data_IF_060781680109
#
_entry.id   IF_060781680109
#
_cell.length_a   1.000
_cell.length_b   1.000
_cell.length_c   1.000
_cell.angle_alpha   90.00
_cell.angle_beta   90.00
_cell.angle_gamma   90.00
#
_symmetry.space_group_name_H-M   'P 1'
#
loop_
_entity.id
_entity.type
_entity.pdbx_description
1 polymer ?
#
# COMPACT_ATOMS: atom_id res chain seq x y z
N UNK A 1 -4.13 12.17 -24.37
CA UNK A 1 -4.86 11.18 -23.43
C UNK A 1 -4.38 11.60 -22.11
N UNK A 2 -4.60 12.17 -21.18
CA UNK A 2 -4.12 11.73 -19.76
C UNK A 2 -5.18 11.30 -18.81
N UNK A 3 -4.38 10.43 -17.59
CA UNK A 3 -4.95 9.47 -16.78
C UNK A 3 -5.94 10.51 -15.82
N UNK A 4 -6.87 9.63 -15.58
CA UNK A 4 -8.06 10.49 -14.23
C UNK A 4 -6.94 10.07 -12.88
N UNK A 5 -7.14 10.73 -11.91
CA UNK A 5 -6.41 10.55 -10.81
C UNK A 5 -7.78 10.63 -9.85
N UNK A 6 -8.10 9.53 -8.88
CA UNK A 6 -9.08 9.90 -7.96
C UNK A 6 -8.51 9.43 -6.04
N UNK A 7 -9.60 9.25 -5.38
CA UNK A 7 -8.64 8.81 -4.06
C UNK A 7 -10.06 8.06 -3.32
N UNK A 8 -9.11 7.25 -2.32
CA UNK A 8 -10.18 6.80 -1.25
C UNK A 8 -9.45 6.85 -0.26
N UNK A 9 -9.86 6.63 0.87
CA UNK A 9 -9.17 7.05 1.90
C UNK A 9 -10.22 5.85 3.06
N UNK A 10 -9.71 4.88 3.87
CA UNK A 10 -10.56 3.90 4.40
C UNK A 10 -9.30 3.94 6.08
N UNK A 11 -10.19 3.19 6.90
CA UNK A 11 -10.05 2.79 7.81
C UNK A 11 -10.29 1.82 8.19
N UNK A 12 -11.47 1.91 9.16
CA UNK A 12 -12.68 0.46 9.79
C UNK A 12 -14.11 0.61 8.85
N UNK A 13 -13.74 1.98 7.81
CA UNK A 13 -14.59 2.29 6.87
C UNK A 13 -14.22 3.32 5.77
N UNK A 14 -14.56 3.02 4.83
CA UNK A 14 -14.55 4.28 4.04
C UNK A 14 -14.97 5.70 4.10
N UNK A 15 -13.83 6.65 4.74
CA UNK A 15 -13.92 8.05 5.08
C UNK A 15 -14.09 8.93 3.66
N UNK A 16 -13.32 8.63 3.02
CA UNK A 16 -13.21 10.34 2.07
C UNK A 16 -13.35 9.11 0.26
N UNK A 17 -14.56 9.28 -0.07
CA UNK A 17 -14.13 9.24 -1.85
C UNK A 17 -14.30 9.92 -2.60
N UNK A 18 -13.59 10.41 -3.68
CA UNK A 18 -12.57 11.22 -4.67
C UNK A 18 -12.97 10.50 -6.02
N UNK A 19 -14.01 10.85 -6.67
CA UNK A 19 -13.91 10.21 -8.07
C UNK A 19 -12.76 10.85 -8.58
N UNK A 20 -12.41 9.71 -9.54
CA UNK A 20 -11.37 9.86 -10.37
C UNK A 20 -11.83 11.10 -11.68
N UNK A 21 -11.33 12.05 -11.68
CA UNK A 21 -11.07 12.99 -12.68
C UNK A 21 -9.84 13.57 -13.40
N UNK A 22 -9.96 14.40 -14.61
CA UNK A 22 -9.03 14.99 -14.94
C UNK A 22 -9.23 16.36 -14.54
N UNK A 23 -10.20 17.00 -14.12
CA UNK A 23 -10.19 18.61 -13.64
C UNK A 23 -8.86 18.79 -13.03
N UNK A 24 -8.81 20.04 -13.73
CA UNK A 24 -7.44 20.74 -13.22
C UNK A 24 -7.22 21.30 -11.92
N UNK A 25 -8.31 21.27 -10.65
CA UNK A 25 -8.47 21.54 -9.42
C UNK A 25 -8.16 20.09 -8.77
N UNK A 26 -8.26 18.97 -9.70
CA UNK A 26 -8.45 17.51 -8.82
C UNK A 26 -7.14 17.13 -8.04
N UNK A 27 -6.24 17.43 -7.98
CA UNK A 27 -4.58 17.84 -7.28
C UNK A 27 -4.82 18.11 -6.34
N UNK A 28 -5.82 19.58 -5.96
CA UNK A 28 -6.06 19.86 -4.72
C UNK A 28 -6.92 19.40 -3.77
N UNK A 29 -8.29 18.67 -4.64
CA UNK A 29 -9.25 18.11 -3.80
C UNK A 29 -8.50 16.72 -3.34
N UNK A 30 -7.35 16.21 -4.04
CA UNK A 30 -7.10 14.55 -2.86
C UNK A 30 -6.29 15.27 -2.22
N UNK A 31 -5.41 16.64 -2.18
CA UNK A 31 -4.28 17.14 -1.51
C UNK A 31 -5.38 17.49 0.09
N UNK A 32 -6.38 18.22 0.04
CA UNK A 32 -7.65 18.70 0.86
C UNK A 32 -8.22 17.51 1.17
N UNK A 33 -8.08 16.60 0.88
CA UNK A 33 -8.62 15.56 1.57
C UNK A 33 -8.03 14.24 2.26
N UNK A 34 -6.78 14.10 2.02
CA UNK A 34 -5.60 13.78 2.63
C UNK A 34 -5.70 14.21 3.79
N UNK A 35 -5.35 15.46 3.77
CA UNK A 35 -4.90 16.34 5.19
C UNK A 35 -6.16 16.52 5.96
N UNK A 36 -7.01 16.20 5.90
CA UNK A 36 -7.96 16.66 6.70
C UNK A 36 -7.97 14.79 7.78
N UNK A 37 -7.37 13.80 6.76
CA UNK A 37 -7.40 12.46 7.39
C UNK A 37 -6.65 12.41 8.73
N UNK A 38 -7.74 11.41 10.08
CA UNK A 38 -6.78 12.23 10.75
C UNK A 38 -6.35 10.21 11.58
N UNK A 39 -5.05 9.93 12.39
CA UNK A 39 -4.99 8.47 12.30
C UNK A 39 -5.80 8.19 13.34
N UNK A 40 -6.46 6.74 12.49
CA UNK A 40 -7.24 5.90 13.89
C UNK A 40 -6.68 5.05 13.96
N UNK A 41 -6.75 4.28 15.15
CA UNK A 41 -6.23 3.29 15.95
C UNK A 41 -7.09 2.03 15.39
N UNK A 42 -8.09 1.79 14.21
CA UNK A 42 -8.51 0.94 14.36
C UNK A 42 -7.96 -0.11 13.32
N UNK A 43 -8.18 -1.46 13.26
CA UNK A 43 -8.18 -2.05 11.90
C UNK A 43 -8.72 -1.78 10.25
N UNK A 44 -7.48 -1.62 9.50
CA UNK A 44 -7.87 -1.59 8.01
C UNK A 44 -9.17 -2.69 7.40
N UNK A 45 -10.25 -2.17 7.32
CA UNK A 45 -11.29 -2.54 6.70
C UNK A 45 -10.90 -3.32 5.38
N UNK A 46 -10.46 -4.34 4.51
CA UNK A 46 -10.38 -4.41 3.32
C UNK A 46 -11.68 -4.84 2.78
N UNK A 47 -12.38 -5.06 3.17
CA UNK A 47 -14.25 -5.54 2.86
C UNK A 47 -14.95 -4.60 2.04
N UNK A 48 -14.57 -3.32 3.18
CA UNK A 48 -14.64 -2.49 2.70
C UNK A 48 -14.54 -1.36 1.95
N UNK A 49 -13.48 -1.22 1.87
CA UNK A 49 -12.49 -0.98 0.55
C UNK A 49 -12.98 -1.64 -0.22
N UNK A 50 -13.57 -3.06 -0.55
CA UNK A 50 -14.06 -4.25 -1.73
C UNK A 50 -15.33 -3.38 -2.20
N UNK A 51 -16.12 -2.79 -0.92
CA UNK A 51 -17.66 -3.14 -1.10
C UNK A 51 -17.37 -1.39 -2.24
N UNK A 52 -16.80 -0.30 -1.85
CA UNK A 52 -16.74 1.26 -1.93
C UNK A 52 -15.83 0.91 -3.36
N UNK A 53 -15.09 0.69 -3.91
CA UNK A 53 -14.30 0.30 -5.07
C UNK A 53 -15.81 -0.18 -6.12
N UNK A 54 -16.00 -1.29 -5.94
CA UNK A 54 -17.57 -1.86 -6.89
C UNK A 54 -18.22 -1.26 -6.24
N UNK A 55 -19.15 -0.35 -5.95
CA UNK A 55 -20.16 0.93 -5.97
C UNK A 55 -19.59 1.57 -6.53
N UNK A 56 -18.14 2.49 -6.16
CA UNK A 56 -17.69 3.52 -7.34
C UNK A 56 -16.67 3.55 -8.58
N UNK A 57 -15.80 2.36 -8.51
CA UNK A 57 -15.73 2.37 -9.94
C UNK A 57 -16.06 1.14 -10.75
N UNK A 58 -16.63 1.76 -11.80
CA UNK A 58 -17.28 0.96 -13.24
C UNK A 58 -16.73 0.26 -13.81
N UNK A 59 -15.19 1.05 -14.26
CA UNK A 59 -14.65 0.38 -15.19
C UNK A 59 -13.27 0.17 -14.39
N UNK A 60 -12.48 -1.11 -15.42
CA UNK A 60 -11.28 -1.36 -14.99
C UNK A 60 -10.21 -0.47 -14.51
N UNK A 61 -9.61 -0.03 -13.82
CA UNK A 61 -8.83 0.77 -13.25
C UNK A 61 -7.58 0.54 -12.70
N UNK A 62 -6.38 1.06 -12.31
CA UNK A 62 -5.23 0.82 -11.65
C UNK A 62 -5.47 1.06 -10.12
N UNK A 63 -5.32 0.57 -9.34
CA UNK A 63 -5.39 0.72 -7.70
C UNK A 63 -4.27 0.63 -7.08
N UNK A 64 -3.60 1.88 -7.01
CA UNK A 64 -2.49 1.88 -5.84
C UNK A 64 -3.09 2.09 -4.32
N UNK A 65 -2.64 0.91 -3.82
CA UNK A 65 -3.28 0.82 -2.18
C UNK A 65 -1.84 1.21 -1.77
N UNK A 66 -2.10 1.83 -0.87
CA UNK A 66 -0.75 2.42 0.60
C UNK A 66 -1.74 1.61 1.75
N UNK A 67 -0.69 0.62 1.99
CA UNK A 67 -1.17 -0.18 3.72
C UNK A 67 0.04 -0.06 4.49
N UNK A 68 -0.11 -0.98 5.57
CA UNK A 68 1.16 -1.73 6.31
C UNK A 68 0.56 -2.55 6.97
N UNK A 69 1.06 -4.06 6.58
CA UNK A 69 0.21 -5.30 7.09
C UNK A 69 1.23 -4.94 8.74
N UNK A 70 0.86 -5.28 9.61
CA UNK A 70 1.28 -5.28 10.87
C UNK A 70 1.94 -7.16 11.06
N UNK A 71 1.23 -7.87 10.23
CA UNK A 71 2.33 -9.13 10.36
C UNK A 71 1.51 -10.15 8.75
N UNK A 72 2.28 -11.03 8.73
CA UNK A 72 2.07 -11.99 7.55
C UNK A 72 0.43 -12.88 7.63
N UNK A 73 0.17 -13.34 8.72
CA UNK A 73 -1.53 -13.35 9.57
C UNK A 73 -2.13 -12.08 9.26
N UNK A 74 -1.85 -11.19 9.79
CA UNK A 74 -2.62 -9.64 9.28
C UNK A 74 -3.05 -9.48 7.74
N UNK A 75 -2.33 -9.50 7.11
CA UNK A 75 -2.12 -9.83 5.54
C UNK A 75 -3.26 -10.97 4.92
N UNK A 76 -3.04 -12.14 5.51
CA UNK A 76 -3.64 -13.37 5.06
C UNK A 76 -5.60 -12.99 5.38
N UNK A 77 -5.89 -12.60 6.38
CA UNK A 77 -6.96 -11.58 6.77
C UNK A 77 -7.58 -10.84 5.61
N UNK A 78 -6.86 -10.23 4.97
CA UNK A 78 -6.97 -8.98 3.94
C UNK A 78 -7.11 -10.02 2.74
N UNK A 79 -5.99 -10.51 2.38
CA UNK A 79 -6.03 -11.25 0.83
C UNK A 79 -7.54 -11.43 0.34
N UNK A 80 -7.91 -12.32 0.79
CA UNK A 80 -8.97 -12.60 -0.22
C UNK A 80 -9.87 -11.02 -0.64
N UNK A 81 -9.82 -10.22 -0.15
CA UNK A 81 -10.56 -8.76 -0.71
C UNK A 81 -9.72 -8.43 -1.31
N UNK A 82 -7.97 -8.37 -1.43
CA UNK A 82 -7.46 -7.69 -2.75
C UNK A 82 -7.12 -8.80 -3.71
N UNK A 83 -7.71 -10.14 -3.52
CA UNK A 83 -7.73 -11.12 -4.70
C UNK A 83 -9.07 -10.84 -5.37
N UNK A 84 -10.28 -10.06 -4.45
CA UNK A 84 -11.39 -9.63 -5.42
C UNK A 84 -11.41 -8.68 -6.04
N UNK A 85 -10.04 -7.65 -6.01
CA UNK A 85 -10.03 -6.43 -5.99
C UNK A 85 -9.20 -6.66 -7.60
N UNK A 86 -8.20 -7.46 -7.29
CA UNK A 86 -7.59 -7.85 -8.30
C UNK A 86 -7.94 -8.69 -9.54
N UNK A 87 -9.26 -9.45 -9.05
CA UNK A 87 -10.19 -9.81 -10.31
C UNK A 87 -10.48 -8.53 -11.13
N UNK A 88 -10.90 -8.07 -11.01
CA UNK A 88 -11.69 -6.17 -11.61
C UNK A 88 -10.70 -5.63 -11.96
N UNK A 89 -9.60 -5.09 -11.21
CA UNK A 89 -9.13 -3.66 -11.30
C UNK A 89 -7.40 -4.50 -11.49
N UNK A 90 -5.97 -3.78 -12.03
CA UNK A 90 -4.92 -3.95 -11.74
C UNK A 90 -4.53 -3.43 -10.51
N UNK A 91 -3.85 -4.21 -9.32
CA UNK A 91 -3.81 -3.84 -8.01
C UNK A 91 -2.53 -3.76 -7.81
N UNK A 92 -2.03 -2.63 -7.29
CA UNK A 92 -1.10 -2.48 -6.44
C UNK A 92 -0.56 -1.97 -5.04
N UNK A 93 -0.09 -2.85 -4.60
CA UNK A 93 0.26 -2.75 -2.64
C UNK A 93 1.45 -2.19 -2.83
N UNK A 94 1.31 -0.84 -2.26
CA UNK A 94 2.43 -0.35 -1.75
C UNK A 94 2.56 -0.60 -0.36
N UNK A 95 3.92 -1.08 0.01
CA UNK A 95 4.08 -1.61 0.97
C UNK A 95 5.34 -0.84 1.91
N UNK A 96 5.69 -0.57 3.42
CA UNK A 96 7.09 0.45 3.67
C UNK A 96 8.02 -0.55 4.48
N UNK A 97 9.55 0.00 4.73
CA UNK A 97 10.33 -0.84 5.31
C UNK A 97 10.30 0.10 6.15
N UNK A 98 10.36 -0.12 7.61
CA UNK A 98 11.14 0.41 8.81
C UNK A 98 12.33 0.86 8.64
N UNK A 99 13.07 2.42 8.50
CA UNK A 99 13.96 2.61 8.20
C UNK A 99 14.53 2.59 9.57
N UNK A 100 13.97 3.11 10.25
CA UNK A 100 14.80 3.29 11.77
C UNK A 100 15.22 1.95 12.14
N UNK A 101 14.54 0.65 11.72
CA UNK A 101 14.81 -0.43 12.39
C UNK A 101 15.76 -1.19 11.36
N UNK A 102 16.30 -0.86 10.20
CA UNK A 102 17.40 -0.64 9.27
C UNK A 102 18.15 -0.26 10.00
N UNK A 103 18.17 0.95 10.33
CA UNK A 103 19.54 1.72 10.64
C UNK A 103 19.85 1.02 12.00
N UNK A 104 19.56 0.67 13.05
CA UNK A 104 19.35 -0.09 14.17
C UNK A 104 20.51 -1.33 13.88
N UNK A 105 20.17 -1.91 12.40
CA UNK A 105 20.99 -3.01 12.13
C UNK A 105 21.94 -2.54 11.72
N UNK A 106 22.33 -1.93 11.34
CA UNK A 106 23.59 -1.24 10.61
C UNK A 106 24.62 -1.29 11.43
N UNK A 107 24.46 -0.85 12.79
CA UNK A 107 25.35 -0.47 13.66
C UNK A 107 25.49 -1.79 14.53
N UNK A 108 27.35 -1.63 14.64
CA UNK A 108 27.66 -3.20 15.24
C UNK A 108 26.81 -3.41 16.58
N UNK A 109 26.87 -4.88 16.82
CA UNK A 109 26.44 -5.20 18.14
C UNK A 109 27.74 -5.60 19.14
N UNK A 110 27.47 -4.67 20.59
CA UNK A 110 28.90 -4.73 21.64
C UNK A 110 27.73 -4.96 22.56
N UNK A 111 26.76 -5.36 22.56
CA UNK A 111 25.93 -6.18 23.87
C UNK A 111 25.27 -7.43 23.38
N UNK A 112 24.95 -8.19 24.57
CA UNK A 112 23.88 -9.10 24.15
C UNK A 112 22.69 -8.91 23.84
N UNK A 113 22.37 -7.27 24.75
CA UNK A 113 21.24 -6.96 24.72
C UNK A 113 20.60 -6.40 23.05
N UNK A 114 21.75 -5.74 22.69
CA UNK A 114 21.69 -5.62 20.93
C UNK A 114 21.84 -6.68 19.76
N UNK A 115 22.48 -7.78 20.46
CA UNK A 115 22.13 -8.81 19.70
C UNK A 115 20.66 -9.61 19.69
N UNK A 116 20.25 -9.41 20.45
CA UNK A 116 18.47 -9.76 20.71
C UNK A 116 17.68 -8.50 19.89
N UNK A 117 17.69 -7.76 20.25
CA UNK A 117 17.34 -6.47 19.07
C UNK A 117 17.68 -6.90 17.72
N UNK A 118 18.76 -6.88 17.14
CA UNK A 118 18.75 -7.25 15.68
C UNK A 118 17.83 -8.43 15.32
N UNK A 119 18.22 -9.26 16.30
CA UNK A 119 17.45 -10.37 15.60
C UNK A 119 15.78 -10.11 15.23
N UNK A 120 15.46 -9.46 16.16
CA UNK A 120 13.93 -9.10 16.44
C UNK A 120 13.87 -7.99 15.04
N UNK A 121 14.13 -7.40 14.73
CA UNK A 121 14.64 -6.49 13.61
C UNK A 121 14.69 -6.92 12.32
N UNK A 122 15.84 -8.66 12.29
CA UNK A 122 15.46 -9.54 11.10
C UNK A 122 14.35 -10.12 10.58
N UNK A 123 13.82 -10.56 11.78
CA UNK A 123 12.59 -11.05 11.66
C UNK A 123 11.64 -10.16 11.35
N UNK A 124 11.85 -8.54 11.66
CA UNK A 124 10.15 -8.02 11.13
C UNK A 124 10.39 -7.48 9.75
N UNK A 125 11.66 -7.32 9.14
CA UNK A 125 12.51 -6.95 7.76
C UNK A 125 11.85 -8.49 7.03
N UNK A 126 12.07 -9.64 7.69
CA UNK A 126 11.72 -10.87 6.91
C UNK A 126 10.49 -11.13 6.49
N UNK A 127 9.62 -10.94 7.29
CA UNK A 127 8.05 -10.90 7.36
C UNK A 127 7.63 -9.34 6.57
N UNK A 128 8.10 -8.52 5.90
CA UNK A 128 7.43 -7.57 4.94
C UNK A 128 8.36 -8.06 3.48
N UNK A 129 8.85 -8.98 3.03
CA UNK A 129 9.46 -9.81 2.35
C UNK A 129 8.82 -10.64 1.84
N UNK A 130 7.86 -11.88 3.12
CA UNK A 130 6.76 -12.74 3.02
C UNK A 130 5.85 -11.89 2.40
N UNK A 131 5.03 -11.05 3.10
CA UNK A 131 4.19 -10.51 2.80
C UNK A 131 4.76 -9.59 1.14
N UNK A 132 5.13 -9.60 0.77
CA UNK A 132 5.75 -9.14 -0.54
C UNK A 132 5.42 -10.09 -1.98
N UNK A 133 5.95 -11.32 -1.42
CA UNK A 133 5.75 -12.67 -2.49
C UNK A 133 4.82 -12.86 -2.09
N UNK A 134 3.82 -13.46 -1.55
CA UNK A 134 2.63 -13.46 -1.02
C UNK A 134 1.50 -12.87 -1.76
N UNK A 135 1.92 -11.71 -1.56
CA UNK A 135 0.53 -11.01 -2.53
C UNK A 135 1.17 -11.21 -4.28
N UNK A 136 2.65 -10.90 -4.68
CA UNK A 136 2.73 -11.60 -6.06
C UNK A 136 2.49 -12.82 -6.45
N UNK A 137 2.53 -14.11 -5.26
CA UNK A 137 1.64 -15.18 -5.80
C UNK A 137 0.55 -15.15 -5.84
N UNK A 138 0.24 -14.31 -5.57
CA UNK A 138 -2.03 -13.74 -5.68
C UNK A 138 -2.42 -13.02 -6.76
N UNK A 139 -1.02 -12.50 -7.43
CA UNK A 139 -1.55 -12.06 -8.67
C UNK A 139 -1.74 -10.39 -8.06
N UNK A 140 -1.00 -10.11 -6.93
CA UNK A 140 -0.97 -8.82 -6.91
C UNK A 140 0.29 -7.77 -6.58
N UNK A 141 0.25 -6.78 -7.36
CA UNK A 141 1.55 -6.00 -7.41
C UNK A 141 1.87 -5.76 -6.33
N UNK A 142 3.14 -6.03 -5.75
CA UNK A 142 3.11 -5.43 -4.32
C UNK A 142 4.82 -4.30 -4.77
N UNK A 143 5.03 -3.60 -3.69
CA UNK A 143 6.13 -2.53 -3.95
C UNK A 143 6.15 -2.28 -2.18
N UNK A 144 7.95 -2.90 -2.23
CA UNK A 144 7.70 -3.07 -0.78
C UNK A 144 9.36 -1.53 -0.82
N UNK A 145 9.54 -0.80 -0.62
CA UNK A 145 9.86 0.48 -0.51
C UNK A 145 10.31 1.09 0.97
N UNK A 146 11.48 2.05 1.16
CA UNK A 146 11.26 2.92 2.34
C UNK A 146 10.66 4.27 2.14
N UNK A 147 9.97 4.66 3.11
CA UNK A 147 9.38 6.29 3.31
C UNK A 147 9.74 7.29 1.76
N UNK A 148 11.82 7.34 2.34
CA UNK A 148 11.81 8.30 1.47
C UNK A 148 11.99 8.36 0.18
N UNK A 149 11.87 6.90 -0.41
CA UNK A 149 11.80 6.56 -1.22
C UNK A 149 10.43 6.18 -2.29
N UNK A 150 9.05 6.38 -1.75
CA UNK A 150 7.92 6.24 -2.33
C UNK A 150 8.19 7.08 -3.14
N UNK A 151 7.72 8.12 -3.26
CA UNK A 151 7.15 8.84 -4.64
C UNK A 151 7.99 7.95 -5.92
N UNK A 152 9.51 8.33 -5.86
CA UNK A 152 10.54 7.76 -7.00
C UNK A 152 9.79 6.32 -7.08
N UNK A 153 10.02 5.47 -6.43
CA UNK A 153 9.83 4.12 -6.55
C UNK A 153 8.23 3.58 -7.09
N UNK A 154 7.52 4.91 -6.86
CA UNK A 154 5.83 4.76 -7.02
C UNK A 154 5.63 4.88 -8.42
N UNK A 155 6.37 5.61 -8.73
CA UNK A 155 6.01 6.50 -10.05
C UNK A 155 7.07 5.64 -11.40
N UNK A 156 7.83 4.88 -10.87
CA UNK A 156 8.94 4.32 -11.83
C UNK A 156 7.78 3.15 -11.77
N UNK A 157 7.39 2.19 -11.01
CA UNK A 157 6.20 1.36 -10.89
C UNK A 157 5.26 1.55 -11.80
N UNK A 158 4.36 2.94 -11.75
CA UNK A 158 3.59 3.18 -12.28
C UNK A 158 3.52 3.01 -14.01
N UNK A 159 4.76 3.38 -14.21
CA UNK A 159 5.31 3.99 -15.70
C UNK A 159 6.17 2.27 -16.17
N UNK A 160 6.18 1.64 -15.79
CA UNK A 160 6.52 0.45 -15.81
C UNK A 160 4.76 -0.35 -15.93
N UNK A 161 3.96 -0.74 -15.17
CA UNK A 161 2.78 -1.43 -15.66
C UNK A 161 2.45 -0.47 -16.54
N UNK A 162 2.21 0.66 -17.28
CA UNK A 162 1.88 1.60 -18.60
C UNK A 162 2.80 1.00 -19.44
N UNK A 163 3.88 0.68 -19.68
CA UNK A 163 4.89 0.49 -20.87
C UNK A 163 4.86 -1.04 -21.04
N UNK A 164 3.85 -1.60 -20.10
CA UNK A 164 3.48 -3.22 -19.99
C UNK A 164 2.32 -3.49 -20.54
N UNK A 165 1.64 -2.31 -21.00
CA UNK A 165 0.33 -2.16 -21.78
C UNK A 165 -1.26 -2.74 -20.59
N UNK A 166 -0.69 -3.07 -19.22
CA UNK A 166 -1.34 -3.55 -18.16
C UNK A 166 -2.69 -2.55 -17.65
N UNK A 167 -2.86 -2.06 -17.84
CA UNK A 167 -3.76 -0.25 -17.70
C UNK A 167 -3.49 0.29 -19.23
#
# INVERSE_FOLDING_TARGET
KGDKAGLITFQHKPETIIPASSRSRQMNLIMEGLYRQKTGYKESSFDTLYAAVRRNLSQRSLLIIYTNFESVHAMHRQLPYLRLLARQHLVLCVIFRNTEVEALMAQPAETTEEIYTKGIAEQLMHEKEIIRRELQVNGIHALLTAPENLSVNTINKYLELKSRGLI
#
